data_IF_557139335525
#
_entry.id   IF_557139335525
#
_cell.length_a   1.000
_cell.length_b   1.000
_cell.length_c   1.000
_cell.angle_alpha   90.00
_cell.angle_beta   90.00
_cell.angle_gamma   90.00
#
_symmetry.space_group_name_H-M   'P 1'
#
loop_
_entity.id
_entity.type
_entity.pdbx_description
1 polymer ?
#
# COMPACT_ATOMS: atom_id res chain seq x y z
N UNK A 1 16.76 -10.59 33.94
CA UNK A 1 16.21 -10.21 32.87
C UNK A 1 14.33 -9.85 32.93
N UNK A 2 14.38 -8.39 33.08
CA UNK A 2 13.72 -7.80 33.60
C UNK A 2 12.47 -8.12 32.18
N UNK A 3 11.18 -8.15 32.62
CA UNK A 3 9.89 -8.15 31.87
C UNK A 3 9.67 -6.78 31.34
N UNK A 4 10.54 -6.69 29.94
CA UNK A 4 9.91 -5.21 29.72
C UNK A 4 11.38 -4.48 28.56
N UNK A 5 12.42 -5.40 28.50
CA UNK A 5 13.68 -5.37 27.25
C UNK A 5 13.58 -5.73 26.72
N UNK A 6 13.33 -5.36 25.24
CA UNK A 6 13.09 -6.14 23.84
C UNK A 6 14.69 -6.35 23.93
N UNK A 7 14.96 -7.50 23.40
CA UNK A 7 16.33 -8.27 23.39
C UNK A 7 17.30 -7.44 22.06
N UNK A 8 18.34 -7.55 22.45
CA UNK A 8 19.70 -6.82 21.47
C UNK A 8 19.42 -7.66 20.42
N UNK A 9 18.92 -6.82 19.66
CA UNK A 9 18.31 -7.91 18.64
C UNK A 9 17.27 -7.71 17.41
N UNK A 10 15.77 -7.80 18.13
CA UNK A 10 15.00 -7.64 18.35
C UNK A 10 14.25 -6.04 17.01
N UNK A 11 14.99 -5.37 17.63
CA UNK A 11 15.06 -3.94 16.49
C UNK A 11 15.52 -4.12 15.27
N UNK A 12 16.58 -4.93 14.91
CA UNK A 12 17.62 -5.21 13.95
C UNK A 12 16.65 -6.23 12.87
N UNK A 13 16.09 -7.24 13.71
CA UNK A 13 15.08 -8.07 13.16
C UNK A 13 13.56 -7.83 12.42
N UNK A 14 13.33 -6.69 12.71
CA UNK A 14 12.25 -5.68 12.37
C UNK A 14 12.75 -4.60 11.67
N UNK A 15 13.65 -4.22 11.65
CA UNK A 15 14.68 -3.55 10.26
C UNK A 15 15.00 -4.68 9.51
N UNK A 16 15.10 -5.59 9.10
CA UNK A 16 15.13 -6.29 7.79
C UNK A 16 13.81 -5.30 7.13
N UNK A 17 14.67 -5.65 5.69
CA UNK A 17 13.86 -4.84 4.75
C UNK A 17 12.15 -4.85 4.98
N UNK A 18 11.16 -4.22 5.58
CA UNK A 18 9.87 -4.25 5.69
C UNK A 18 8.93 -4.38 4.23
N UNK A 19 8.22 -5.47 4.05
CA UNK A 19 7.57 -5.11 2.82
C UNK A 19 5.58 -4.39 2.97
N UNK A 20 5.49 -3.07 2.64
CA UNK A 20 4.20 -3.42 2.66
C UNK A 20 3.21 -3.67 1.35
N UNK A 21 2.24 -4.42 1.45
CA UNK A 21 1.16 -4.51 0.09
C UNK A 21 0.16 -3.70 0.73
N UNK A 22 -0.23 -2.57 -0.34
CA UNK A 22 -1.24 -2.12 -0.78
C UNK A 22 -2.34 -2.70 -1.49
N UNK A 23 -3.39 -3.08 -0.76
CA UNK A 23 -3.92 -3.74 -1.81
C UNK A 23 -5.37 -2.63 -2.30
N UNK A 24 -5.67 -2.40 -3.75
CA UNK A 24 -6.40 -1.21 -4.45
C UNK A 24 -5.71 0.39 -4.52
N UNK A 25 -6.17 0.72 -5.78
CA UNK A 25 -5.07 1.86 -6.65
C UNK A 25 -6.35 2.83 -6.63
N UNK A 26 -7.56 3.20 -5.52
CA UNK A 26 -8.63 3.91 -5.39
C UNK A 26 -7.77 4.83 -4.35
N UNK A 27 -8.62 6.20 -4.32
CA UNK A 27 -8.27 7.26 -3.49
C UNK A 27 -7.36 6.99 -2.30
N UNK A 28 -8.08 6.03 -1.22
CA UNK A 28 -7.65 5.87 -0.28
C UNK A 28 -6.20 4.75 -0.29
N UNK A 29 -5.82 4.54 -1.23
CA UNK A 29 -4.41 3.01 -1.67
C UNK A 29 -3.47 4.51 -2.63
N UNK A 30 -3.96 5.42 -3.27
CA UNK A 30 -3.61 6.56 -3.60
C UNK A 30 -2.64 7.56 -2.29
N UNK A 31 -3.55 7.67 -1.56
CA UNK A 31 -3.65 8.66 -0.60
C UNK A 31 -2.23 7.97 0.33
N UNK A 32 -2.40 6.24 1.15
CA UNK A 32 -1.18 5.76 1.55
C UNK A 32 -0.07 6.01 0.82
N UNK A 33 0.35 5.72 -0.77
CA UNK A 33 1.48 5.50 -1.78
C UNK A 33 2.01 7.25 -1.60
N UNK A 34 1.29 8.10 -1.43
CA UNK A 34 1.57 9.07 -1.50
C UNK A 34 2.15 9.54 0.17
N UNK A 35 1.75 9.31 1.08
CA UNK A 35 2.13 9.25 2.40
C UNK A 35 3.61 8.72 2.58
N UNK A 36 3.86 7.45 2.15
CA UNK A 36 4.85 6.72 1.75
C UNK A 36 5.95 7.51 1.11
N UNK A 37 5.47 8.07 -0.14
CA UNK A 37 6.69 8.75 -0.87
C UNK A 37 6.60 10.59 -0.03
N UNK A 38 5.56 11.00 0.69
CA UNK A 38 5.71 12.08 1.48
C UNK A 38 7.32 12.35 2.33
N UNK A 39 6.84 10.72 3.16
CA UNK A 39 7.75 10.27 4.59
C UNK A 39 9.48 10.43 3.52
N UNK A 40 9.40 9.33 2.66
CA UNK A 40 10.97 9.51 1.52
C UNK A 40 10.98 10.40 1.52
N UNK A 41 10.35 11.74 0.96
CA UNK A 41 11.30 12.57 0.73
C UNK A 41 11.68 13.87 2.25
N UNK A 42 10.85 13.69 2.90
CA UNK A 42 11.11 14.50 4.65
C UNK A 42 12.83 13.70 4.82
N UNK A 43 13.10 13.02 4.67
CA UNK A 43 14.36 12.45 4.80
C UNK A 43 14.87 12.39 5.93
N UNK A 44 14.34 12.04 7.06
CA UNK A 44 14.93 11.82 8.21
C UNK A 44 16.05 10.90 8.08
N UNK A 45 16.86 11.25 8.80
CA UNK A 45 18.44 10.71 8.66
C UNK A 45 17.62 9.00 9.86
N UNK A 46 18.14 7.81 8.93
CA UNK A 46 17.38 6.79 9.92
C UNK A 46 16.45 6.46 9.91
N UNK A 47 15.49 6.91 9.09
CA UNK A 47 13.56 6.44 8.83
C UNK A 47 13.92 5.23 7.54
N UNK A 48 13.49 4.08 7.72
CA UNK A 48 13.90 3.29 6.47
C UNK A 48 12.24 3.26 6.24
N UNK A 49 11.69 3.63 5.24
CA UNK A 49 10.75 3.28 4.21
C UNK A 49 10.37 2.16 3.59
N UNK A 50 9.71 1.40 3.77
CA UNK A 50 9.57 -0.06 3.45
C UNK A 50 9.14 0.23 1.75
N UNK A 51 9.74 -1.42 1.52
CA UNK A 51 9.44 -1.47 0.13
C UNK A 51 7.60 -1.55 0.08
N UNK A 52 7.52 -0.94 -0.98
CA UNK A 52 5.69 -0.60 -0.99
C UNK A 52 5.06 -1.15 -2.94
N UNK A 53 4.18 -2.15 -2.35
CA UNK A 53 3.57 -2.74 -3.90
C UNK A 53 2.31 -2.84 -3.71
N UNK A 54 1.50 -1.71 -4.47
CA UNK A 54 0.39 -1.62 -4.15
C UNK A 54 0.02 -2.68 -6.06
N UNK A 55 -1.33 -3.16 -5.85
CA UNK A 55 -2.37 -4.17 -5.89
C UNK A 55 -3.43 -3.54 -6.60
N UNK A 56 -3.59 -3.78 -8.02
CA UNK A 56 -5.29 -2.95 -8.33
C UNK A 56 -5.45 -3.72 -9.11
N UNK A 57 -6.67 -4.31 -9.47
CA UNK A 57 -7.54 -5.27 -10.47
C UNK A 57 -7.97 -4.40 -11.82
N UNK A 58 -8.00 -3.19 -11.38
CA UNK A 58 -8.21 -2.44 -12.52
C UNK A 58 -7.66 -2.10 -13.80
N UNK A 59 -7.80 -1.45 -14.82
CA UNK A 59 -6.42 -1.38 -15.99
C UNK A 59 -6.01 0.17 -15.34
N UNK A 60 -6.50 0.44 -14.95
CA UNK A 60 -6.34 1.98 -14.13
C UNK A 60 -7.01 2.61 -13.34
N UNK A 61 -5.42 2.82 -12.01
CA UNK A 61 -6.19 4.08 -10.70
C UNK A 61 -7.63 4.71 -10.74
N UNK A 62 -7.70 4.55 -9.21
CA UNK A 62 -8.72 5.96 -9.39
C UNK A 62 -10.19 5.07 -8.60
N UNK A 63 -9.98 3.76 -8.81
CA UNK A 63 -11.40 3.40 -7.98
C UNK A 63 -12.45 3.69 -8.48
N UNK A 64 -13.15 4.01 -7.40
CA UNK A 64 -14.35 4.54 -8.04
C UNK A 64 -14.87 5.76 -8.98
N UNK A 65 -13.33 6.10 -9.24
CA UNK A 65 -13.39 7.39 -10.14
C UNK A 65 -13.00 6.78 -11.83
N UNK A 66 -12.62 5.99 -11.64
CA UNK A 66 -12.48 5.01 -12.90
C UNK A 66 -13.40 4.23 -14.01
N UNK A 67 -14.32 4.80 -14.35
CA UNK A 67 -15.97 5.00 -15.17
C UNK A 67 -15.40 3.80 -15.93
N UNK A 68 -16.47 2.55 -15.75
CA UNK A 68 -15.99 1.82 -17.19
C UNK A 68 -17.78 1.44 -17.28
N UNK A 69 -18.04 1.37 -18.93
CA UNK A 69 -19.61 1.21 -19.45
C UNK A 69 -20.26 -0.18 -18.86
N UNK A 70 -18.79 -0.71 -18.62
CA UNK A 70 -19.18 -2.71 -18.52
C UNK A 70 -19.66 -2.68 -16.67
N UNK A 71 -21.12 -3.72 -17.08
CA UNK A 71 -21.83 -3.95 -15.89
C UNK A 71 -21.87 -5.71 -15.10
N UNK A 72 -21.69 -5.46 -14.00
CA UNK A 72 -21.74 -7.10 -13.57
C UNK A 72 -20.56 -7.16 -13.47
N UNK A 73 -19.76 -7.95 -14.67
CA UNK A 73 -18.96 -8.48 -14.47
C UNK A 73 -17.52 -7.71 -15.64
N UNK A 74 -15.99 -8.00 -15.19
CA UNK A 74 -15.24 -7.33 -16.40
C UNK A 74 -14.78 -8.25 -16.97
N UNK A 75 -13.73 -8.12 -18.38
CA UNK A 75 -13.14 -8.86 -19.17
C UNK A 75 -12.54 -9.65 -19.20
N UNK A 76 -12.21 -10.15 -17.45
CA UNK A 76 -11.06 -11.28 -16.94
C UNK A 76 -12.63 -12.00 -16.20
N UNK A 77 -13.78 -11.95 -15.84
CA UNK A 77 -15.11 -12.37 -15.42
C UNK A 77 -14.56 -12.14 -13.66
N UNK A 78 -14.41 -11.08 -13.59
CA UNK A 78 -14.56 -10.17 -11.85
C UNK A 78 -15.23 -9.15 -11.86
N UNK A 79 -15.81 -8.92 -10.65
CA UNK A 79 -17.25 -8.11 -10.30
C UNK A 79 -16.31 -6.45 -10.86
N UNK A 80 -17.49 -5.96 -11.80
CA UNK A 80 -17.19 -4.41 -11.90
C UNK A 80 -17.29 -3.65 -10.33
N UNK A 81 -15.91 -2.76 -10.57
CA UNK A 81 -15.53 -2.37 -9.10
C UNK A 81 -16.43 -1.06 -9.28
N UNK A 82 -15.92 -0.48 -10.22
CA UNK A 82 -17.10 1.29 -10.00
C UNK A 82 -18.46 1.14 -9.67
N UNK A 83 -19.12 1.77 -9.44
CA UNK A 83 -20.74 1.75 -9.23
C UNK A 83 -20.87 3.37 -9.76
N UNK A 84 -19.88 4.36 -10.45
CA UNK A 84 -20.54 5.26 -11.21
C UNK A 84 -20.82 5.14 -12.56
#
# INVERSE_FOLDING_TARGET
MHPGETPPGEKDYVRGQQRTAVIGAGPSGMAALQAFDAAKRQGNEGEIVPEIVCYEKQDDWGGQWNYSWRTGTDHYGEPVPSSM
#
